data_IF_683371054959
#
_entry.id   IF_683371054959
#
_cell.length_a   1.000
_cell.length_b   1.000
_cell.length_c   1.000
_cell.angle_alpha   90.00
_cell.angle_beta   90.00
_cell.angle_gamma   90.00
#
_symmetry.space_group_name_H-M   'P 1'
#
loop_
_entity.id
_entity.type
_entity.pdbx_description
1 polymer ?
#
# COMPACT_ATOMS: atom_id res chain seq x y z
N UNK A 1 -10.67 -1.17 -3.54
CA UNK A 1 -10.47 -1.86 -2.56
C UNK A 1 -10.80 -0.95 -1.10
N UNK A 2 -10.87 0.30 -1.19
CA UNK A 2 -10.32 0.87 0.26
C UNK A 2 -11.57 1.50 0.41
N UNK A 3 -12.91 1.81 -0.68
CA UNK A 3 -14.19 1.57 -0.07
C UNK A 3 -14.97 0.79 0.93
N UNK A 4 -14.27 -0.61 0.26
CA UNK A 4 -14.39 -1.82 1.57
C UNK A 4 -14.13 -2.04 2.61
N UNK A 5 -12.94 -1.14 2.51
CA UNK A 5 -11.71 -1.08 3.71
C UNK A 5 -12.55 -0.32 4.88
N UNK A 6 -12.76 0.87 4.16
CA UNK A 6 -13.56 1.93 5.03
C UNK A 6 -14.72 1.45 5.21
N UNK A 7 -15.75 0.94 4.91
CA UNK A 7 -17.06 0.75 5.59
C UNK A 7 -16.95 -0.57 6.85
N UNK A 8 -15.61 -1.16 6.99
CA UNK A 8 -15.02 -2.16 8.16
C UNK A 8 -15.17 -0.96 9.65
N UNK A 9 -14.69 0.25 9.11
CA UNK A 9 -14.92 1.14 10.50
C UNK A 9 -13.62 0.85 11.52
N UNK A 10 -12.49 0.50 10.88
CA UNK A 10 -11.38 -0.05 11.86
C UNK A 10 -10.35 1.49 12.36
N UNK A 11 -10.65 2.37 11.72
CA UNK A 11 -10.09 3.65 12.51
C UNK A 11 -8.71 3.72 11.95
N UNK A 12 -8.19 2.26 11.00
CA UNK A 12 -6.78 2.56 10.76
C UNK A 12 -6.57 3.19 9.04
N UNK A 13 -5.73 4.21 9.56
CA UNK A 13 -5.38 5.08 8.19
C UNK A 13 -4.69 4.58 6.80
N UNK A 14 -5.77 4.54 5.72
CA UNK A 14 -5.45 3.83 4.46
C UNK A 14 -5.83 4.69 3.14
N UNK A 15 -5.06 4.32 2.74
CA UNK A 15 -4.88 5.27 1.35
C UNK A 15 -5.04 3.87 -0.22
N UNK A 16 -5.25 4.23 -0.83
CA UNK A 16 -5.70 3.41 -2.62
C UNK A 16 -4.76 3.98 -3.67
N UNK A 17 -3.67 3.55 -4.17
CA UNK A 17 -3.02 3.67 -5.63
C UNK A 17 -3.43 3.24 -6.15
N UNK A 18 -3.49 3.54 -7.67
CA UNK A 18 -4.23 2.49 -9.06
C UNK A 18 -3.08 2.11 -10.23
N UNK A 19 -2.10 2.81 -9.94
CA UNK A 19 -0.88 2.92 -11.01
C UNK A 19 0.62 2.56 -10.47
N UNK A 20 1.60 1.89 -10.73
CA UNK A 20 2.90 1.54 -10.20
C UNK A 20 3.67 2.73 -9.62
N UNK A 21 3.80 4.00 -10.44
CA UNK A 21 4.49 5.09 -10.24
C UNK A 21 3.97 5.71 -9.18
N UNK A 22 2.71 5.90 -8.87
CA UNK A 22 2.26 5.84 -7.49
C UNK A 22 2.23 5.73 -6.17
N UNK A 23 2.53 4.15 -6.76
CA UNK A 23 2.89 2.80 -5.72
C UNK A 23 4.14 3.00 -5.05
N UNK A 24 5.20 3.13 -6.41
CA UNK A 24 6.50 3.67 -5.92
C UNK A 24 6.98 4.84 -4.74
N UNK A 25 5.78 5.90 -5.52
CA UNK A 25 6.32 7.23 -4.21
C UNK A 25 6.04 7.08 -2.87
N UNK A 26 4.74 6.41 -2.32
CA UNK A 26 4.12 6.17 -2.23
C UNK A 26 3.90 5.01 -0.59
N UNK A 27 5.25 3.96 -1.31
CA UNK A 27 5.00 2.85 -0.39
C UNK A 27 5.84 2.81 0.69
N UNK A 28 6.78 3.96 1.27
CA UNK A 28 7.15 4.38 1.79
C UNK A 28 6.46 5.10 3.19
N UNK A 29 5.38 5.20 2.87
CA UNK A 29 4.33 5.93 3.54
C UNK A 29 3.38 4.42 4.66
N UNK A 30 3.51 3.20 3.82
CA UNK A 30 2.55 2.48 4.18
C UNK A 30 3.27 1.41 5.39
N UNK A 31 2.81 0.68 6.47
CA UNK A 31 3.35 -0.38 6.78
C UNK A 31 3.09 -1.42 6.52
N UNK A 32 1.96 -1.72 5.58
CA UNK A 32 1.35 -2.95 5.17
C UNK A 32 0.62 -2.21 3.60
N UNK A 33 1.15 -3.11 2.67
CA UNK A 33 0.42 -3.22 1.68
C UNK A 33 0.26 -4.64 1.24
N UNK A 34 -1.21 -3.80 0.59
CA UNK A 34 -2.02 -4.98 -0.01
C UNK A 34 -2.30 -5.12 -1.67
N UNK A 35 -1.07 -6.09 -2.65
CA UNK A 35 -1.25 -5.68 -3.59
C UNK A 35 -1.90 -6.72 -4.62
N UNK A 36 -2.66 -6.95 -5.50
CA UNK A 36 -3.16 -7.56 -6.56
C UNK A 36 -2.27 -7.45 -8.16
N UNK A 37 -1.07 -8.51 -7.83
CA UNK A 37 -0.14 -8.23 -8.69
C UNK A 37 0.37 -6.88 -9.42
N UNK A 38 0.53 -5.65 -9.04
CA UNK A 38 1.12 -4.88 -8.90
C UNK A 38 2.65 -4.51 -8.59
N UNK A 39 2.75 -5.92 -7.64
CA UNK A 39 4.33 -5.80 -6.34
C UNK A 39 5.11 -6.32 -7.63
N UNK A 40 6.51 -6.06 -7.62
CA UNK A 40 7.92 -6.12 -7.82
C UNK A 40 8.66 -6.19 -6.92
N UNK A 41 9.86 -6.57 -6.75
CA UNK A 41 10.72 -7.10 -6.23
C UNK A 41 11.82 -5.55 -5.70
N UNK A 42 11.96 -4.73 -6.62
CA UNK A 42 12.34 -3.33 -6.68
C UNK A 42 11.90 -2.61 -6.05
N UNK A 43 10.46 -2.85 -5.43
CA UNK A 43 9.50 -1.34 -4.19
C UNK A 43 10.43 -1.94 -2.94
N UNK A 44 11.30 -2.55 -3.18
CA UNK A 44 11.43 -2.95 -1.26
C UNK A 44 12.99 -1.90 -0.81
N UNK A 45 13.45 -1.34 -1.85
CA UNK A 45 14.41 -0.38 -1.27
C UNK A 45 13.91 1.24 -0.77
N UNK A 46 12.30 0.72 -1.38
CA UNK A 46 11.80 2.59 -1.08
C UNK A 46 10.67 2.20 -0.27
N UNK A 47 10.65 0.82 0.58
CA UNK A 47 9.45 0.73 0.87
C UNK A 47 9.88 0.84 2.49
N UNK A 48 10.67 1.73 3.06
CA UNK A 48 11.12 2.31 4.39
C UNK A 48 10.11 1.60 5.88
N UNK A 49 9.06 1.64 5.27
CA UNK A 49 8.30 1.58 6.83
C UNK A 49 7.54 0.01 6.66
N UNK A 50 7.41 -0.66 5.53
CA UNK A 50 7.05 -2.28 4.98
C UNK A 50 7.25 -2.97 6.14
N UNK A 51 6.36 -3.64 6.49
CA UNK A 51 6.31 -4.31 7.63
C UNK A 51 5.83 -6.17 6.83
N UNK A 52 4.63 -5.74 5.91
CA UNK A 52 3.61 -6.88 5.65
C UNK A 52 3.22 -6.86 4.26
N UNK A 53 3.20 -7.32 3.40
CA UNK A 53 2.82 -7.23 2.06
C UNK A 53 1.73 -8.80 1.85
#
# INVERSE_FOLDING_TARGET
>A
MKDRFELRKTGIANFQVRNYDDLVKRIGEADVVLASGMWKNDLIPHAGKLKFI
#
